data_IF_230220149583
#
_entry.id   IF_230220149583
#
_cell.length_a   1.000
_cell.length_b   1.000
_cell.length_c   1.000
_cell.angle_alpha   90.00
_cell.angle_beta   90.00
_cell.angle_gamma   90.00
#
_symmetry.space_group_name_H-M   'P 1'
#
loop_
_entity.id
_entity.type
_entity.pdbx_description
1 polymer ?
#
# COMPACT_ATOMS: atom_id res chain seq x y z
N UNK A 1 4.15 93.41 -13.62
CA UNK A 1 3.14 92.25 -13.02
C UNK A 1 3.92 91.14 -14.29
N UNK A 2 4.23 89.59 -13.82
CA UNK A 2 4.27 88.97 -15.19
C UNK A 2 3.77 88.38 -16.21
N UNK A 3 4.39 88.43 -17.60
CA UNK A 3 3.97 87.72 -18.79
C UNK A 3 3.92 86.36 -18.33
N UNK A 4 2.67 85.42 -19.01
CA UNK A 4 2.79 84.50 -19.40
C UNK A 4 2.70 84.13 -20.96
N UNK A 5 3.82 83.15 -21.06
CA UNK A 5 3.95 82.28 -23.10
C UNK A 5 3.38 81.22 -22.97
N UNK A 6 2.73 80.91 -23.75
CA UNK A 6 2.81 79.22 -24.26
C UNK A 6 3.84 78.40 -24.21
N UNK A 7 3.17 77.23 -23.40
CA UNK A 7 4.27 76.30 -23.46
C UNK A 7 3.92 75.28 -24.83
N UNK A 8 5.50 74.82 -25.65
CA UNK A 8 5.55 73.96 -26.46
C UNK A 8 4.67 72.95 -26.55
N UNK A 9 4.37 72.08 -27.57
CA UNK A 9 4.02 70.65 -27.83
C UNK A 9 5.68 70.07 -28.21
N UNK A 10 6.10 69.42 -27.47
CA UNK A 10 7.01 68.27 -27.51
C UNK A 10 6.99 66.90 -27.32
N UNK A 11 5.58 66.36 -27.12
CA UNK A 11 5.35 65.33 -26.86
C UNK A 11 4.56 64.31 -27.68
N UNK A 12 5.19 63.48 -28.27
CA UNK A 12 5.40 62.34 -29.21
C UNK A 12 6.51 61.39 -29.38
N UNK A 13 7.40 61.63 -28.95
CA UNK A 13 8.32 60.48 -28.81
C UNK A 13 8.92 59.67 -27.90
N UNK A 14 9.03 60.72 -26.45
CA UNK A 14 9.44 59.31 -26.26
C UNK A 14 8.42 58.17 -25.23
N UNK A 15 7.33 58.45 -25.52
CA UNK A 15 6.28 57.43 -25.04
C UNK A 15 6.17 56.20 -25.87
N UNK A 16 6.67 55.83 -27.47
CA UNK A 16 7.26 55.10 -28.20
C UNK A 16 8.63 54.40 -27.73
N UNK A 17 9.41 54.94 -27.10
CA UNK A 17 10.64 54.44 -26.84
C UNK A 17 10.42 53.50 -25.47
N UNK A 18 9.47 53.86 -24.08
CA UNK A 18 9.36 53.30 -23.27
C UNK A 18 8.14 52.09 -23.42
N UNK A 19 7.25 52.33 -24.56
CA UNK A 19 6.39 51.42 -24.95
C UNK A 19 6.92 50.16 -25.35
N UNK A 20 8.47 50.09 -26.43
CA UNK A 20 8.87 49.13 -26.67
C UNK A 20 10.00 48.65 -25.86
N UNK A 21 10.47 48.76 -24.73
CA UNK A 21 11.47 48.43 -23.85
C UNK A 21 10.56 47.68 -22.96
N UNK A 22 9.42 48.16 -22.65
CA UNK A 22 8.55 47.47 -21.50
C UNK A 22 7.85 45.85 -22.21
N UNK A 23 7.73 45.89 -23.47
CA UNK A 23 7.51 45.14 -24.04
C UNK A 23 8.42 44.08 -24.61
N UNK A 24 9.60 44.61 -24.77
CA UNK A 24 11.13 43.74 -24.96
C UNK A 24 11.03 43.03 -23.30
N UNK A 25 10.76 43.50 -22.67
CA UNK A 25 11.00 43.07 -21.41
C UNK A 25 10.23 42.03 -21.01
N UNK A 26 8.92 41.97 -20.86
CA UNK A 26 7.99 41.31 -20.75
C UNK A 26 8.35 40.22 -21.81
N UNK A 27 8.30 40.48 -22.69
CA UNK A 27 8.78 39.07 -23.83
C UNK A 27 9.92 37.94 -23.19
N UNK A 28 10.96 38.84 -22.84
CA UNK A 28 11.57 38.03 -22.86
C UNK A 28 11.58 37.04 -21.03
N UNK A 29 10.35 38.39 -20.14
CA UNK A 29 10.31 37.52 -18.66
C UNK A 29 9.15 35.96 -19.09
N UNK A 30 8.32 36.29 -20.04
CA UNK A 30 7.08 35.28 -20.84
C UNK A 30 8.27 33.69 -21.19
N UNK A 31 8.75 34.34 -22.37
CA UNK A 31 10.09 33.62 -22.92
C UNK A 31 10.75 32.65 -21.98
N UNK A 32 11.50 33.37 -21.02
CA UNK A 32 12.45 32.50 -19.98
C UNK A 32 11.58 31.52 -18.93
N UNK A 33 10.12 32.47 -19.01
CA UNK A 33 9.34 31.21 -18.03
C UNK A 33 8.60 29.64 -18.87
N UNK A 34 8.66 30.34 -19.80
CA UNK A 34 8.31 29.42 -21.09
C UNK A 34 9.15 28.16 -20.54
N UNK A 35 10.45 28.75 -21.27
CA UNK A 35 12.13 27.80 -21.22
C UNK A 35 12.08 26.63 -19.95
N UNK A 36 11.81 27.66 -19.02
CA UNK A 36 11.95 26.97 -17.23
C UNK A 36 10.62 26.06 -17.38
N UNK A 37 9.77 25.74 -17.82
CA UNK A 37 8.35 25.20 -17.81
C UNK A 37 8.70 24.16 -18.80
N UNK A 38 9.64 24.68 -19.74
CA UNK A 38 10.02 23.45 -21.07
C UNK A 38 10.62 22.32 -20.39
N UNK A 39 12.26 23.04 -19.94
CA UNK A 39 12.85 21.94 -19.09
C UNK A 39 12.67 21.21 -18.07
N UNK A 40 11.43 21.60 -17.35
CA UNK A 40 10.63 20.46 -16.61
C UNK A 40 9.90 19.33 -17.28
N UNK A 41 10.68 18.77 -18.27
CA UNK A 41 10.53 17.15 -18.79
C UNK A 41 10.83 16.65 -17.14
N UNK A 42 9.45 15.88 -16.72
CA UNK A 42 10.04 14.93 -15.33
C UNK A 42 11.00 14.00 -15.85
N UNK A 43 12.11 13.89 -15.07
CA UNK A 43 13.51 13.10 -15.39
C UNK A 43 12.90 11.67 -14.84
N UNK A 44 12.63 10.86 -16.38
CA UNK A 44 12.10 9.58 -16.07
C UNK A 44 12.63 9.00 -14.81
N UNK A 45 11.65 8.72 -14.22
CA UNK A 45 11.87 8.07 -12.92
C UNK A 45 12.31 6.76 -13.22
N UNK A 46 13.45 5.94 -12.71
CA UNK A 46 14.44 4.76 -12.91
C UNK A 46 13.34 4.06 -12.17
N UNK A 47 12.38 3.56 -13.00
CA UNK A 47 11.69 2.78 -11.72
C UNK A 47 12.95 1.67 -11.53
N UNK A 48 12.64 2.02 -9.92
CA UNK A 48 13.56 1.11 -8.94
C UNK A 48 12.71 -0.32 -9.16
N UNK A 49 14.34 -1.47 -9.98
CA UNK A 49 13.62 -2.46 -9.72
C UNK A 49 13.44 -3.36 -8.48
N UNK A 50 12.46 -3.71 -7.91
CA UNK A 50 11.81 -3.95 -6.85
C UNK A 50 12.77 -5.45 -6.73
N UNK A 51 13.50 -5.31 -5.28
CA UNK A 51 14.41 -6.25 -4.81
C UNK A 51 13.71 -7.27 -4.15
N UNK A 52 13.86 -8.46 -5.18
CA UNK A 52 12.75 -9.71 -4.73
C UNK A 52 13.75 -10.48 -4.43
N UNK A 53 13.33 -11.70 -3.44
CA UNK A 53 14.26 -12.82 -3.58
C UNK A 53 14.05 -13.83 -4.19
N UNK A 54 14.74 -14.80 -4.65
CA UNK A 54 14.79 -15.81 -5.78
C UNK A 54 13.69 -16.45 -5.32
N UNK A 55 12.65 -16.88 -6.22
CA UNK A 55 11.86 -18.15 -6.23
C UNK A 55 12.26 -19.40 -6.38
N UNK A 56 12.19 -19.76 -4.71
CA UNK A 56 12.42 -21.56 -4.39
C UNK A 56 11.29 -22.38 -4.52
N UNK A 57 11.08 -23.18 -5.30
CA UNK A 57 9.24 -23.70 -5.68
C UNK A 57 8.93 -24.87 -4.44
N UNK A 58 10.48 -25.45 -4.29
CA UNK A 58 10.38 -26.86 -3.38
C UNK A 58 10.75 -26.36 -2.00
N UNK A 59 11.27 -24.88 -1.44
CA UNK A 59 11.66 -24.42 -0.09
C UNK A 59 10.59 -24.78 1.01
N UNK A 60 11.12 -25.64 1.09
CA UNK A 60 10.32 -25.72 3.08
C UNK A 60 10.49 -24.40 3.68
N UNK A 61 9.41 -23.52 4.13
CA UNK A 61 9.95 -22.51 4.87
C UNK A 61 9.94 -22.81 6.28
N UNK A 62 9.17 -23.81 6.66
CA UNK A 62 9.03 -24.01 8.07
C UNK A 62 10.58 -24.86 8.97
N UNK A 63 11.26 -25.67 7.74
CA UNK A 63 12.59 -25.44 8.15
C UNK A 63 13.56 -24.42 7.71
N UNK A 64 13.54 -23.01 7.75
CA UNK A 64 14.29 -22.13 7.98
C UNK A 64 14.16 -21.58 9.12
N UNK A 65 15.63 -21.96 9.73
CA UNK A 65 15.44 -21.57 10.97
C UNK A 65 15.53 -19.87 11.69
N UNK A 66 16.00 -19.63 9.88
CA UNK A 66 15.78 -17.74 11.05
C UNK A 66 14.41 -17.46 10.61
N UNK A 67 13.18 -17.87 9.75
CA UNK A 67 12.13 -18.12 9.33
C UNK A 67 11.33 -18.18 10.75
N UNK A 68 11.84 -19.24 11.03
CA UNK A 68 10.68 -20.05 12.21
C UNK A 68 11.08 -19.72 13.78
N UNK A 69 12.00 -18.87 13.84
CA UNK A 69 12.40 -17.77 15.16
C UNK A 69 11.84 -16.49 14.83
N UNK A 70 11.91 -15.74 13.61
CA UNK A 70 10.88 -14.48 13.30
C UNK A 70 9.91 -14.61 13.67
N UNK A 71 9.30 -16.02 13.14
CA UNK A 71 7.69 -16.23 13.18
C UNK A 71 7.39 -16.03 14.65
N UNK A 72 6.60 -15.46 14.92
CA UNK A 72 5.69 -15.45 16.05
C UNK A 72 4.37 -16.38 15.74
N UNK A 73 4.39 -17.47 16.78
CA UNK A 73 2.96 -18.19 16.84
C UNK A 73 1.76 -17.27 17.13
N UNK A 74 2.12 -16.16 17.47
CA UNK A 74 1.14 -15.63 17.84
C UNK A 74 0.27 -14.63 17.27
N UNK A 75 -0.81 -14.49 17.03
CA UNK A 75 -1.45 -13.56 15.71
C UNK A 75 -2.16 -12.47 16.86
N UNK A 76 -1.53 -11.28 16.47
CA UNK A 76 -2.55 -9.85 17.78
C UNK A 76 -3.56 -9.66 17.29
N UNK A 77 -4.59 -9.93 18.22
CA UNK A 77 -5.69 -9.51 17.65
C UNK A 77 -6.64 -8.59 18.80
N UNK A 78 -7.41 -7.88 18.21
CA UNK A 78 -7.68 -6.50 18.67
C UNK A 78 -9.51 -6.24 18.34
N UNK A 79 -10.17 -6.51 19.06
CA UNK A 79 -11.72 -5.89 19.09
C UNK A 79 -12.19 -4.67 19.27
N UNK A 80 -13.44 -4.75 18.59
CA UNK A 80 -13.88 -2.84 19.03
C UNK A 80 -13.88 -2.75 20.92
N UNK A 81 -13.93 -4.30 21.36
CA UNK A 81 -14.61 -4.31 23.40
C UNK A 81 -12.83 -4.52 23.80
N UNK A 82 -11.64 -4.48 23.27
CA UNK A 82 -10.27 -4.30 23.67
C UNK A 82 -9.34 -5.66 22.73
N UNK A 83 -8.22 -5.61 23.46
CA UNK A 83 -6.75 -6.41 22.99
C UNK A 83 -6.91 -7.46 23.98
N UNK A 84 -7.25 -8.64 22.92
CA UNK A 84 -6.87 -9.92 23.02
C UNK A 84 -5.59 -10.62 22.28
N UNK A 85 -4.72 -10.59 22.88
CA UNK A 85 -3.26 -11.53 22.53
C UNK A 85 -4.04 -13.02 22.80
N UNK A 86 -4.16 -13.77 21.31
CA UNK A 86 -4.78 -14.79 21.26
C UNK A 86 -2.76 -15.47 20.61
N UNK A 87 -2.69 -16.31 21.67
CA UNK A 87 -1.67 -17.20 21.95
C UNK A 87 -1.79 -18.48 20.93
N UNK A 88 -1.15 -18.95 20.42
CA UNK A 88 -1.37 -20.77 19.68
C UNK A 88 -1.17 -21.49 21.10
N UNK A 89 -2.12 -21.88 21.27
CA UNK A 89 -2.60 -22.86 22.57
C UNK A 89 -1.51 -23.60 22.39
N UNK A 90 -1.12 -24.44 23.54
CA UNK A 90 -0.02 -25.49 23.46
C UNK A 90 -0.95 -26.64 22.98
N UNK A 91 -2.09 -26.95 22.95
CA UNK A 91 -2.87 -28.05 22.40
C UNK A 91 -3.32 -28.00 21.33
N UNK A 92 -3.50 -26.60 20.48
CA UNK A 92 -4.09 -27.21 18.81
C UNK A 92 -5.57 -27.02 18.80
N UNK A 93 -5.87 -26.23 20.16
CA UNK A 93 -7.87 -26.11 20.04
C UNK A 93 -7.75 -25.08 20.08
N UNK A 94 -8.30 -24.85 18.50
CA UNK A 94 -8.48 -23.34 18.67
C UNK A 94 -10.08 -23.05 18.80
N UNK A 95 -10.72 -23.66 19.17
CA UNK A 95 -12.32 -23.57 19.74
C UNK A 95 -12.88 -22.92 19.96
N UNK A 96 -11.87 -21.77 21.15
CA UNK A 96 -12.29 -21.05 21.93
C UNK A 96 -12.06 -19.17 21.07
N UNK A 97 -11.00 -19.48 20.24
CA UNK A 97 -10.60 -18.26 19.17
C UNK A 97 -12.23 -17.67 18.56
N UNK A 98 -12.07 -16.19 18.41
CA UNK A 98 -12.72 -15.75 17.69
C UNK A 98 -12.87 -16.01 16.48
N UNK A 99 -13.92 -16.01 15.61
CA UNK A 99 -14.53 -16.41 14.48
C UNK A 99 -14.23 -15.71 13.16
N UNK A 100 -13.28 -14.60 13.51
CA UNK A 100 -12.61 -13.77 12.57
C UNK A 100 -11.04 -14.31 12.91
N UNK A 101 -10.89 -14.47 13.93
CA UNK A 101 -9.31 -14.86 14.45
C UNK A 101 -8.80 -16.33 13.83
N UNK A 102 -9.60 -17.04 13.58
CA UNK A 102 -9.48 -18.05 12.68
C UNK A 102 -9.52 -18.30 11.25
N UNK A 103 -10.59 -17.72 10.85
CA UNK A 103 -10.87 -16.70 9.54
C UNK A 103 -9.14 -16.24 9.07
N UNK A 104 -8.44 -15.52 9.36
CA UNK A 104 -7.41 -14.67 8.99
C UNK A 104 -6.24 -15.23 9.14
N UNK A 105 -6.30 -16.60 10.44
CA UNK A 105 -4.95 -17.35 10.68
C UNK A 105 -5.12 -18.30 9.35
N UNK A 106 -6.58 -18.96 9.11
CA UNK A 106 -6.48 -20.21 8.36
C UNK A 106 -6.63 -19.32 6.78
N UNK A 107 -6.87 -18.17 6.82
CA UNK A 107 -6.10 -17.60 5.47
C UNK A 107 -4.98 -16.65 5.32
N UNK A 108 -4.12 -16.19 6.46
CA UNK A 108 -2.56 -16.55 5.77
C UNK A 108 -2.05 -17.89 6.19
N UNK A 109 -2.09 -19.24 6.62
CA UNK A 109 -1.60 -20.24 6.51
C UNK A 109 -1.48 -20.73 5.25
N UNK A 110 -2.87 -20.68 4.52
CA UNK A 110 -3.05 -20.94 3.20
C UNK A 110 -1.78 -20.03 2.04
N UNK A 111 -1.24 -18.80 2.59
CA UNK A 111 -0.39 -17.95 1.69
C UNK A 111 0.68 -18.26 2.63
N UNK A 112 1.41 -18.50 3.95
CA UNK A 112 2.46 -19.32 3.93
C UNK A 112 2.93 -20.68 3.45
N UNK A 113 1.83 -21.99 3.00
CA UNK A 113 1.84 -22.64 2.70
C UNK A 113 1.51 -22.82 1.07
N UNK A 114 1.30 -21.73 0.29
CA UNK A 114 1.19 -22.10 -0.69
C UNK A 114 -0.18 -22.63 -1.29
N UNK A 115 -0.90 -22.46 -0.58
CA UNK A 115 -2.29 -23.16 -1.14
C UNK A 115 -3.23 -22.24 -1.79
N UNK A 116 -2.82 -22.13 -3.47
CA UNK A 116 -3.32 -21.41 -3.75
C UNK A 116 -5.35 -21.85 -4.40
N UNK A 117 -5.31 -23.10 -3.52
CA UNK A 117 -6.23 -22.97 -3.73
C UNK A 117 -7.75 -22.84 -2.73
N UNK A 118 -7.04 -23.33 -1.46
CA UNK A 118 -7.44 -22.91 -0.18
C UNK A 118 -7.65 -21.39 0.32
N UNK A 119 -5.77 -21.06 -0.44
CA UNK A 119 -6.05 -18.96 -0.57
C UNK A 119 -7.64 -18.90 -0.96
N UNK A 120 -7.71 -18.97 -2.33
CA UNK A 120 -8.90 -18.59 -3.80
C UNK A 120 -10.12 -18.88 -2.95
N UNK A 121 -10.44 -20.32 -1.66
CA UNK A 121 -11.46 -19.90 -1.25
C UNK A 121 -12.16 -19.07 -0.60
N UNK A 122 -11.00 -18.20 0.70
CA UNK A 122 -11.50 -17.19 1.21
C UNK A 122 -12.34 -16.28 0.58
N UNK A 123 -12.19 -15.99 -0.54
CA UNK A 123 -12.80 -14.95 -1.67
C UNK A 123 -14.03 -14.82 -2.04
N UNK A 124 -15.19 -14.59 -2.07
CA UNK A 124 -16.34 -14.57 -2.76
C UNK A 124 -16.04 -14.26 -4.12
N UNK A 125 -15.28 -13.58 -4.78
CA UNK A 125 -15.16 -13.57 -5.78
C UNK A 125 -13.22 -13.48 -6.09
N UNK A 126 -12.65 -14.92 -6.47
CA UNK A 126 -11.40 -14.98 -6.64
C UNK A 126 -10.61 -14.44 -7.01
N UNK A 127 -9.59 -13.79 -6.69
CA UNK A 127 -8.48 -13.33 -7.41
C UNK A 127 -7.57 -14.15 -8.80
N UNK A 128 -7.38 -13.21 -9.79
CA UNK A 128 -6.82 -13.65 -10.78
C UNK A 128 -5.44 -14.85 -10.53
N UNK A 129 -4.89 -14.34 -9.34
CA UNK A 129 -3.55 -15.04 -8.98
C UNK A 129 -3.46 -16.38 -9.58
N UNK A 130 -2.43 -17.01 -10.49
CA UNK A 130 -2.57 -18.44 -11.09
C UNK A 130 -1.86 -19.39 -10.00
N UNK A 131 -0.48 -18.38 -9.74
CA UNK A 131 0.05 -19.86 -8.46
C UNK A 131 0.84 -18.85 -7.68
N UNK A 132 1.34 -19.24 -6.38
CA UNK A 132 2.09 -18.59 -5.49
C UNK A 132 2.92 -19.58 -5.17
N UNK A 133 4.34 -19.54 -4.49
CA UNK A 133 4.82 -20.31 -3.86
C UNK A 133 5.00 -20.24 -2.39
N UNK A 134 5.16 -21.49 -1.46
CA UNK A 134 5.00 -20.88 -0.02
C UNK A 134 5.72 -19.23 0.63
N UNK A 135 5.29 -18.34 1.39
CA UNK A 135 5.31 -17.44 2.00
C UNK A 135 6.35 -17.49 3.38
N UNK A 136 6.93 -16.39 3.40
CA UNK A 136 7.08 -16.27 4.78
C UNK A 136 6.90 -14.74 5.80
N UNK A 137 5.50 -15.26 5.81
CA UNK A 137 4.69 -14.24 5.98
C UNK A 137 4.85 -14.10 8.24
N UNK A 138 5.08 -12.79 8.23
CA UNK A 138 5.32 -12.52 9.67
C UNK A 138 4.53 -11.22 10.67
N UNK A 139 4.23 -11.41 11.81
CA UNK A 139 3.79 -10.34 12.68
C UNK A 139 2.31 -9.91 12.14
N UNK A 140 1.54 -10.95 12.01
CA UNK A 140 0.49 -10.60 11.93
C UNK A 140 -0.49 -10.26 12.86
N UNK A 141 -1.29 -8.55 12.59
CA UNK A 141 -1.95 -8.24 13.85
C UNK A 141 -3.10 -8.01 13.36
N UNK A 142 -4.08 -7.91 13.67
CA UNK A 142 -5.64 -7.79 12.90
C UNK A 142 -6.51 -7.23 14.17
N UNK A 143 -6.74 -5.97 13.53
CA UNK A 143 -7.61 -5.02 13.98
C UNK A 143 -8.71 -4.77 13.84
N UNK A 144 -9.87 -5.32 14.69
CA UNK A 144 -11.67 -5.39 14.36
C UNK A 144 -12.04 -3.28 13.95
N UNK A 145 -12.25 -3.00 12.69
CA UNK A 145 -12.85 -1.35 12.57
C UNK A 145 -13.71 -0.95 12.89
N UNK A 146 -14.81 -1.47 12.14
CA UNK A 146 -15.95 -0.42 11.68
C UNK A 146 -17.22 -1.85 10.86
N UNK A 147 -18.40 -2.06 11.17
CA UNK A 147 -19.19 -2.72 10.58
C UNK A 147 -19.94 -1.94 9.29
N UNK A 148 -20.02 -2.39 7.84
CA UNK A 148 -20.64 -1.57 6.89
C UNK A 148 -21.26 -1.92 6.24
N UNK A 149 -22.42 -1.44 5.91
CA UNK A 149 -23.60 -1.84 4.75
C UNK A 149 -23.33 -2.02 3.33
N UNK A 150 -22.87 -3.53 3.11
CA UNK A 150 -22.47 -3.53 1.00
C UNK A 150 -23.41 -4.43 0.58
N UNK A 151 -23.49 -4.13 -0.62
CA UNK A 151 -24.15 -4.95 -2.17
C UNK A 151 -23.72 -5.72 -2.48
N UNK A 152 -23.66 -7.08 -2.88
CA UNK A 152 -23.09 -8.03 -3.38
C UNK A 152 -23.73 -8.88 -4.49
N UNK A 153 -23.78 -8.43 -5.44
CA UNK A 153 -25.27 -8.80 -6.70
C UNK A 153 -26.30 -8.50 -6.51
N UNK A 154 -27.04 -7.44 -5.95
CA UNK A 154 -28.16 -6.92 -5.93
C UNK A 154 -28.56 -7.22 -4.58
N UNK A 155 -27.87 -8.17 -3.56
CA UNK A 155 -28.28 -8.11 -2.42
C UNK A 155 -27.39 -7.78 -1.24
N UNK A 156 -28.33 -7.11 -0.28
CA UNK A 156 -27.51 -5.93 1.23
C UNK A 156 -26.97 -7.61 1.78
N UNK A 157 -26.09 -6.85 2.54
CA UNK A 157 -24.84 -7.68 3.26
C UNK A 157 -24.53 -6.68 4.22
N UNK A 158 -24.19 -7.12 5.39
CA UNK A 158 -22.98 -6.62 6.27
C UNK A 158 -21.78 -6.97 6.62
N UNK A 159 -20.65 -5.81 6.05
CA UNK A 159 -19.23 -6.61 6.18
C UNK A 159 -18.95 -5.67 7.54
N UNK A 160 -18.14 -6.67 7.94
CA UNK A 160 -16.91 -6.54 9.23
C UNK A 160 -15.85 -5.91 8.52
N UNK A 161 -15.04 -5.42 8.95
CA UNK A 161 -13.94 -4.45 8.65
C UNK A 161 -12.68 -4.35 9.40
N UNK A 162 -11.39 -5.26 8.89
CA UNK A 162 -10.17 -4.99 9.65
C UNK A 162 -9.46 -4.07 8.92
N UNK A 163 -8.03 -3.66 9.73
CA UNK A 163 -6.78 -3.18 9.47
C UNK A 163 -5.99 -4.12 9.61
N UNK A 164 -5.37 -4.86 8.60
CA UNK A 164 -4.30 -5.92 8.89
C UNK A 164 -3.11 -5.57 8.77
N UNK A 165 -2.12 -5.71 9.68
CA UNK A 165 -0.96 -5.59 9.56
C UNK A 165 0.29 -6.76 9.21
N UNK A 166 1.09 -6.80 8.58
CA UNK A 166 1.91 -7.93 8.36
C UNK A 166 3.19 -7.57 8.10
N UNK A 167 4.18 -8.55 7.42
CA UNK A 167 5.07 -8.59 7.01
C UNK A 167 5.70 -9.60 6.10
N UNK A 168 5.93 -9.31 5.13
CA UNK A 168 6.64 -10.63 4.13
C UNK A 168 8.56 -10.86 3.95
N UNK A 169 9.17 -11.69 5.38
CA UNK A 169 10.22 -11.98 5.23
C UNK A 169 10.84 -12.65 3.73
N UNK A 170 11.92 -12.29 2.96
CA UNK A 170 12.42 -12.85 1.76
C UNK A 170 11.20 -12.81 0.45
N UNK A 171 10.57 -11.66 0.45
CA UNK A 171 9.52 -11.59 -0.58
C UNK A 171 9.80 -12.22 -1.91
N UNK A 172 9.44 -13.09 -2.12
CA UNK A 172 9.73 -13.75 -3.66
C UNK A 172 9.14 -13.35 -4.96
N UNK A 173 8.18 -12.26 -4.42
CA UNK A 173 7.18 -11.90 -5.96
C UNK A 173 6.63 -12.76 -6.22
N UNK A 174 6.51 -14.33 -5.75
CA UNK A 174 4.93 -14.84 -6.34
C UNK A 174 3.81 -14.34 -5.71
N UNK A 175 3.83 -14.49 -4.83
CA UNK A 175 2.70 -13.99 -4.06
C UNK A 175 2.26 -12.51 -3.98
N UNK A 176 3.27 -11.73 -4.03
CA UNK A 176 3.30 -9.90 -4.05
C UNK A 176 4.45 -9.69 -4.24
N UNK A 177 4.47 -8.85 -6.04
CA UNK A 177 5.18 -8.44 -6.98
C UNK A 177 5.84 -7.34 -7.06
N UNK A 178 5.23 -6.16 -6.04
CA UNK A 178 4.55 -5.17 -5.80
C UNK A 178 5.56 -4.40 -4.67
N UNK A 179 6.02 -5.24 -3.95
CA UNK A 179 6.67 -5.09 -2.76
C UNK A 179 8.20 -5.45 -2.85
N UNK A 180 8.87 -4.79 -2.47
CA UNK A 180 10.58 -5.59 -2.05
C UNK A 180 10.63 -6.32 -1.03
N UNK A 181 11.79 -7.40 -0.52
CA UNK A 181 11.77 -8.11 0.56
C UNK A 181 12.17 -7.82 1.85
N UNK A 182 11.80 -7.91 2.95
CA UNK A 182 11.96 -7.56 4.27
C UNK A 182 13.27 -8.50 4.43
N UNK A 183 14.49 -8.04 5.14
CA UNK A 183 15.79 -8.44 5.05
C UNK A 183 16.54 -8.12 6.03
N UNK A 184 17.36 -9.24 6.93
CA UNK A 184 18.62 -8.03 7.94
C UNK A 184 19.47 -7.55 6.87
N UNK A 185 19.88 -6.35 6.87
CA UNK A 185 20.79 -5.77 6.56
C UNK A 185 22.41 -6.10 7.03
N UNK A 186 23.25 -5.81 6.30
CA UNK A 186 24.89 -5.46 6.73
C UNK A 186 25.21 -6.07 7.76
N UNK A 187 24.27 -5.21 9.14
CA UNK A 187 24.73 -4.96 10.41
C UNK A 187 24.10 -6.28 11.21
N UNK A 188 23.28 -6.56 10.69
CA UNK A 188 21.89 -7.75 11.43
C UNK A 188 20.86 -6.95 11.62
N UNK A 189 20.88 -5.71 11.44
CA UNK A 189 19.76 -5.23 11.88
C UNK A 189 18.06 -5.40 10.93
N UNK A 190 16.70 -6.46 11.29
CA UNK A 190 15.74 -6.97 10.10
C UNK A 190 14.71 -5.55 10.00
N UNK A 191 15.84 -5.51 8.52
CA UNK A 191 14.06 -4.72 7.82
C UNK A 191 13.13 -4.96 7.57
N UNK A 192 11.87 -4.69 8.33
CA UNK A 192 11.12 -5.14 8.14
C UNK A 192 9.98 -4.09 6.75
N UNK A 193 9.27 -4.59 5.95
CA UNK A 193 8.85 -3.56 5.13
C UNK A 193 6.89 -4.53 5.71
N UNK A 194 6.35 -3.51 6.60
CA UNK A 194 4.59 -3.56 6.74
C UNK A 194 3.84 -3.40 5.61
N UNK A 195 3.42 -4.21 5.52
CA UNK A 195 1.87 -3.94 4.68
C UNK A 195 0.75 -3.74 5.55
N UNK A 196 -0.04 -2.54 5.29
CA UNK A 196 -1.33 -2.55 6.03
C UNK A 196 -2.30 -2.40 5.24
N UNK A 197 -3.10 -3.41 5.19
CA UNK A 197 -4.77 -2.97 4.36
C UNK A 197 -5.94 -3.72 5.28
N UNK A 198 -6.68 -3.00 4.57
CA UNK A 198 -8.19 -2.74 4.96
C UNK A 198 -9.10 -4.23 4.56
N UNK A 199 -9.42 -5.16 5.06
CA UNK A 199 -9.94 -6.28 4.77
C UNK A 199 -11.67 -6.34 5.18
N UNK A 200 -12.39 -6.48 4.24
CA UNK A 200 -13.80 -6.21 4.39
C UNK A 200 -14.63 -7.64 4.04
N UNK A 201 -14.81 -8.22 4.91
CA UNK A 201 -15.52 -9.60 4.69
C UNK A 201 -16.88 -9.49 5.21
N UNK A 202 -17.86 -10.40 4.45
CA UNK A 202 -19.20 -11.17 4.48
C UNK A 202 -19.39 -12.50 4.99
N UNK A 203 -20.89 -12.84 5.35
CA UNK A 203 -21.01 -14.23 5.77
C UNK A 203 -22.25 -14.31 4.34
N UNK A 204 -21.70 -15.63 4.16
CA UNK A 204 -22.85 -16.51 2.51
C UNK A 204 -22.56 -17.79 2.83
N UNK A 205 -23.87 -18.00 2.65
CA UNK A 205 -24.11 -19.67 3.25
C UNK A 205 -23.45 -19.94 4.54
N UNK A 206 -23.72 -18.89 5.24
CA UNK A 206 -22.89 -19.56 6.59
C UNK A 206 -21.57 -20.11 6.52
N UNK A 207 -20.54 -18.86 5.54
CA UNK A 207 -19.13 -19.06 5.61
C UNK A 207 -18.91 -17.13 5.63
N UNK A 208 -17.88 -16.87 6.28
CA UNK A 208 -16.74 -15.94 6.30
C UNK A 208 -16.30 -15.69 4.52
N UNK A 209 -16.16 -14.49 3.83
CA UNK A 209 -15.59 -14.36 2.62
C UNK A 209 -15.21 -13.09 2.68
N UNK A 210 -14.08 -12.75 2.05
CA UNK A 210 -13.25 -11.63 1.83
C UNK A 210 -14.05 -11.09 0.19
N UNK A 211 -14.50 -10.23 0.42
CA UNK A 211 -15.06 -9.11 -0.69
C UNK A 211 -14.23 -8.02 -1.18
N UNK A 212 -13.52 -6.93 -0.22
CA UNK A 212 -12.35 -6.39 -0.57
C UNK A 212 -11.64 -6.46 0.09
N UNK A 213 -10.56 -5.96 -0.75
CA UNK A 213 -9.06 -6.02 0.05
C UNK A 213 -8.63 -4.62 -0.24
N UNK A 214 -8.17 -3.40 0.33
CA UNK A 214 -7.89 -1.97 -0.05
C UNK A 214 -6.27 -2.03 0.91
N UNK A 215 -5.41 -1.40 0.05
CA UNK A 215 -3.77 -1.22 0.84
C UNK A 215 -4.42 -0.05 0.96
N UNK A 216 -3.81 0.30 2.67
CA UNK A 216 -4.06 1.43 3.09
C UNK A 216 -2.45 1.81 2.97
N UNK A 217 -1.32 1.35 3.29
CA UNK A 217 0.28 2.34 3.53
C UNK A 217 1.08 0.78 3.27
N UNK A 218 2.37 1.15 3.23
CA UNK A 218 3.54 0.93 3.25
C UNK A 218 4.42 1.58 3.78
N UNK A 219 5.25 0.64 4.65
CA UNK A 219 6.03 1.64 5.34
C UNK A 219 7.98 1.13 5.16
#
# INVERSE_FOLDING_TARGET
MKKERPLKTKFKKSRLIKGGLLLLVVALLTGSSVFMFAQRTPSPVKKSEIDLYPVIRDEDVFKDAIYVKLRTRDYGYITYEGETLFKEDQTGDYSKQDVYCRFFRDYFDAIVEGDVIVFKSFYATPPVKEDFTHQKVLNIDINQTTSTQTELNGVGYTAENFIITYNIFQNNGTFRNDLSQSRFDATGTFKAIAIEEIYSIVELNGQWKIVSVTRSKIF
#
